data_IF_022898214959
#
_entry.id   IF_022898214959
#
_cell.length_a   1.000
_cell.length_b   1.000
_cell.length_c   1.000
_cell.angle_alpha   90.00
_cell.angle_beta   90.00
_cell.angle_gamma   90.00
#
_symmetry.space_group_name_H-M   'P 1'
#
loop_
_entity.id
_entity.type
_entity.pdbx_description
1 polymer ?
#
# COMPACT_ATOMS: atom_id res chain seq x y z
N UNK A 1 -8.25 8.62 -3.55
CA UNK A 1 -7.46 8.68 -2.39
C UNK A 1 -7.63 9.07 -1.14
N UNK A 2 -7.42 8.09 -0.37
CA UNK A 2 -7.85 8.12 0.53
C UNK A 2 -5.97 8.57 1.94
N UNK A 3 -6.03 9.70 2.57
CA UNK A 3 -5.04 9.28 3.28
C UNK A 3 -4.79 9.71 4.61
N UNK A 4 -4.24 9.13 5.36
CA UNK A 4 -3.37 8.76 6.53
C UNK A 4 -2.76 9.55 7.70
N UNK A 5 -2.51 10.09 8.66
CA UNK A 5 -1.24 11.02 8.86
C UNK A 5 -0.78 10.28 10.60
N UNK A 6 0.36 10.28 10.60
CA UNK A 6 0.46 9.95 12.36
C UNK A 6 0.70 11.10 12.99
N UNK A 7 0.43 10.92 14.22
CA UNK A 7 0.12 12.53 15.26
C UNK A 7 0.89 13.66 14.59
N UNK A 8 2.20 13.36 14.35
CA UNK A 8 3.39 14.39 14.13
C UNK A 8 2.64 15.08 13.05
N UNK A 9 1.83 14.68 11.73
CA UNK A 9 1.10 15.28 10.99
C UNK A 9 1.80 14.16 9.45
N UNK A 10 3.05 13.87 10.08
CA UNK A 10 4.10 13.01 8.57
C UNK A 10 2.29 12.11 8.47
N UNK A 11 2.68 11.93 6.45
CA UNK A 11 1.88 11.15 5.86
C UNK A 11 2.14 9.53 6.21
N UNK A 12 1.04 8.70 6.82
CA UNK A 12 1.36 7.59 7.05
C UNK A 12 0.60 6.37 6.19
N UNK A 13 -0.46 6.43 5.32
CA UNK A 13 -0.79 6.16 4.48
C UNK A 13 -1.48 6.95 3.36
N UNK A 14 -1.37 6.23 2.20
CA UNK A 14 -2.40 6.15 0.61
C UNK A 14 -2.58 5.27 0.15
N UNK A 15 -4.72 5.60 -0.14
CA UNK A 15 -4.60 4.55 -0.81
C UNK A 15 -5.60 4.48 -1.63
N UNK A 16 -5.86 4.23 -2.64
CA UNK A 16 -6.75 4.53 -4.23
C UNK A 16 -7.75 3.39 -3.89
N UNK A 17 -8.81 4.18 -4.34
CA UNK A 17 -10.12 3.15 -4.05
C UNK A 17 -10.36 3.82 -5.50
N UNK A 18 -11.31 3.14 -6.15
CA UNK A 18 -12.49 3.44 -7.24
C UNK A 18 -13.58 2.52 -7.36
N UNK A 19 -14.58 3.33 -7.40
CA UNK A 19 -15.82 2.95 -6.85
C UNK A 19 -16.33 2.17 -5.57
N UNK A 20 -15.98 2.71 -4.80
CA UNK A 20 -15.83 2.24 -3.58
C UNK A 20 -14.59 1.21 -3.11
N UNK A 21 -14.59 0.68 -3.96
CA UNK A 21 -13.53 -0.89 -3.74
C UNK A 21 -11.55 -0.29 -3.62
N UNK A 22 -10.82 -0.80 -3.31
CA UNK A 22 -9.32 -0.51 -3.04
C UNK A 22 -9.06 -1.29 -4.55
N UNK A 23 -8.32 -0.25 -5.28
CA UNK A 23 -7.81 -0.54 -6.57
C UNK A 23 -6.76 0.25 -7.34
N UNK A 24 -5.62 -0.30 -7.67
CA UNK A 24 -4.32 0.02 -7.61
C UNK A 24 -3.32 -0.03 -6.59
N UNK A 25 -2.74 1.26 -6.24
CA UNK A 25 -1.20 0.72 -5.08
C UNK A 25 -2.14 1.55 -3.84
N UNK A 26 -1.32 1.00 -2.60
CA UNK A 26 -1.87 1.54 -1.29
C UNK A 26 0.00 1.43 -1.04
N UNK A 27 0.06 3.03 -1.00
CA UNK A 27 1.74 3.12 0.56
C UNK A 27 1.56 3.34 1.46
N UNK A 28 1.99 2.91 2.25
CA UNK A 28 2.57 2.93 3.51
C UNK A 28 3.93 3.54 3.91
N UNK A 29 4.14 4.52 4.88
CA UNK A 29 5.36 5.55 4.73
C UNK A 29 5.75 5.12 6.55
N UNK A 30 7.35 5.18 5.91
CA UNK A 30 7.61 5.55 7.51
C UNK A 30 7.25 6.49 8.07
N UNK A 31 7.44 7.15 9.65
CA UNK A 31 7.53 8.36 10.35
C UNK A 31 8.74 9.57 9.49
N UNK A 32 9.41 8.96 8.93
CA UNK A 32 10.02 9.88 8.20
C UNK A 32 10.20 10.02 6.98
N UNK A 33 9.15 9.70 6.43
CA UNK A 33 8.71 9.66 5.11
C UNK A 33 8.90 9.14 3.66
N UNK A 34 9.95 8.33 3.85
CA UNK A 34 10.15 7.46 3.14
C UNK A 34 8.94 5.68 2.83
N UNK A 35 9.04 5.05 1.97
CA UNK A 35 8.11 4.40 1.81
C UNK A 35 8.65 3.09 2.25
N UNK A 36 7.48 2.50 3.12
CA UNK A 36 7.87 1.22 4.17
C UNK A 36 7.08 0.19 2.99
N UNK A 37 6.17 0.20 2.36
CA UNK A 37 5.40 -0.74 1.61
C UNK A 37 4.77 -0.22 0.55
N UNK A 38 4.54 -0.90 -0.10
CA UNK A 38 3.70 -1.07 -1.16
C UNK A 38 2.68 -2.57 -1.45
N UNK A 39 1.31 -2.34 -1.18
CA UNK A 39 0.64 -2.96 -1.55
C UNK A 39 -0.28 -2.97 -2.75
N UNK A 40 -0.54 -3.72 -4.01
CA UNK A 40 -1.42 -3.59 -5.00
C UNK A 40 -2.75 -3.84 -4.78
N UNK A 41 -3.84 -3.69 -5.02
CA UNK A 41 -5.11 -3.78 -5.04
C UNK A 41 -5.79 -4.36 -6.63
N UNK A 42 -6.73 -4.88 -6.09
CA UNK A 42 -7.79 -5.20 -7.88
C UNK A 42 -9.09 -5.82 -6.89
N UNK A 43 -10.22 -4.96 -6.73
CA UNK A 43 -11.28 -5.07 -6.73
C UNK A 43 -11.28 -5.51 -4.92
N UNK A 44 -11.05 -4.65 -4.20
CA UNK A 44 -10.89 -5.44 -2.82
C UNK A 44 -9.95 -5.73 -2.56
N UNK A 45 -9.43 -7.10 -3.42
CA UNK A 45 -7.87 -7.79 -3.00
C UNK A 45 -6.34 -7.55 -3.02
N UNK A 46 -5.72 -7.77 -2.16
CA UNK A 46 -4.63 -7.67 -2.33
C UNK A 46 -3.71 -8.59 -2.82
N UNK A 47 -3.44 -8.30 -4.54
CA UNK A 47 -2.43 -8.82 -5.15
C UNK A 47 -1.01 -8.85 -5.25
N UNK A 48 -0.62 -8.14 -4.33
CA UNK A 48 0.87 -7.58 -4.41
C UNK A 48 1.48 -7.14 -3.28
N UNK A 49 2.78 -7.48 -2.74
CA UNK A 49 3.34 -6.47 -1.93
C UNK A 49 4.41 -6.13 -1.73
N UNK A 50 5.35 -5.26 -1.68
CA UNK A 50 6.66 -5.20 -1.68
C UNK A 50 6.96 -3.96 -0.03
N UNK A 51 7.64 -4.88 0.47
CA UNK A 51 8.63 -4.18 1.39
C UNK A 51 10.02 -3.82 1.57
N UNK A 52 10.06 -2.34 2.22
CA UNK A 52 11.55 -1.33 1.91
C UNK A 52 12.07 -1.57 3.37
N UNK A 53 13.22 -1.55 3.38
CA UNK A 53 13.98 -0.98 4.58
C UNK A 53 13.87 0.71 4.78
N UNK A 54 14.55 1.45 5.68
CA UNK A 54 14.44 2.90 5.77
C UNK A 54 15.70 3.22 4.48
N UNK A 55 16.44 2.90 4.19
CA UNK A 55 17.21 2.93 2.68
C UNK A 55 16.27 2.90 1.32
N UNK A 56 15.10 2.33 1.65
CA UNK A 56 14.42 1.54 0.08
C UNK A 56 14.78 0.84 -0.31
N UNK A 57 15.18 -0.19 0.05
CA UNK A 57 16.51 -1.24 -0.47
C UNK A 57 14.94 -2.02 -0.47
N UNK A 58 14.49 -2.91 -1.29
CA UNK A 58 13.38 -4.20 -1.35
C UNK A 58 14.05 -5.65 -0.62
N UNK A 59 13.21 -5.32 0.65
CA UNK A 59 13.88 -6.75 1.37
C UNK A 59 12.52 -7.88 1.30
N UNK A 60 11.28 -7.48 1.14
CA UNK A 60 10.16 -8.82 0.49
C UNK A 60 9.72 -8.31 -0.20
N UNK A 61 9.21 -9.44 -1.17
CA UNK A 61 7.93 -9.09 -2.45
C UNK A 61 6.92 -10.44 -2.31
N UNK A 62 5.85 -10.47 -2.58
CA UNK A 62 5.05 -11.44 -2.69
C UNK A 62 4.17 -11.36 -3.67
N UNK A 63 3.51 -11.89 -4.31
CA UNK A 63 2.13 -11.80 -5.32
C UNK A 63 1.44 -12.75 -4.38
N UNK A 64 0.13 -12.55 -4.56
CA UNK A 64 -1.13 -13.26 -3.65
C UNK A 64 -1.92 -13.60 -5.27
N UNK A 65 -2.82 -14.62 -5.00
CA UNK A 65 -3.67 -15.06 -6.03
C UNK A 65 -4.96 -14.35 -5.96
N UNK A 66 -5.65 -14.24 -7.23
CA UNK A 66 -6.12 -13.14 -7.41
C UNK A 66 -7.61 -13.92 -7.87
N UNK A 67 -9.09 -13.79 -7.05
CA UNK A 67 -9.83 -14.22 -7.28
C UNK A 67 -11.09 -13.29 -8.11
N UNK A 68 -11.18 -13.96 -8.78
CA UNK A 68 -12.88 -12.68 -9.49
C UNK A 68 -13.69 -13.42 -8.85
N UNK A 69 -14.46 -12.96 -8.47
CA UNK A 69 -16.09 -13.07 -7.92
C UNK A 69 -16.57 -13.79 -9.14
N UNK A 70 -17.68 -14.65 -9.04
CA UNK A 70 -18.18 -15.15 -10.25
C UNK A 70 -20.46 -14.61 -10.01
#
# INVERSE_FOLDING_TARGET
>A
ITKSYYESGALKTEIYYKNGKAEGFAKIYFKSGEIYCIDTYKDDQQIKRKIYDNKGKLEYEQDFPYMEEN
#
